data_IF_326770767608
#
_entry.id   IF_326770767608
#
_cell.length_a   1.000
_cell.length_b   1.000
_cell.length_c   1.000
_cell.angle_alpha   90.00
_cell.angle_beta   90.00
_cell.angle_gamma   90.00
#
_symmetry.space_group_name_H-M   'P 1'
#
loop_
_entity.id
_entity.type
_entity.pdbx_description
1 polymer ?
#
# COMPACT_ATOMS: atom_id res chain seq x y z
N UNK A 1 -68.18 16.51 -33.03
CA UNK A 1 -68.17 16.91 -31.93
C UNK A 1 -67.27 17.06 -30.61
N UNK A 2 -66.48 17.92 -30.29
CA UNK A 2 -65.43 18.14 -29.17
C UNK A 2 -64.64 17.29 -28.27
N UNK A 3 -63.43 17.24 -28.24
CA UNK A 3 -62.78 16.78 -27.75
C UNK A 3 -62.79 16.59 -25.83
N UNK A 4 -61.98 15.70 -25.25
CA UNK A 4 -61.24 15.88 -23.87
C UNK A 4 -59.91 14.82 -23.33
N UNK A 5 -59.21 15.18 -23.01
CA UNK A 5 -58.16 14.54 -22.24
C UNK A 5 -58.50 13.73 -21.13
N UNK A 6 -57.43 12.96 -20.75
CA UNK A 6 -57.36 12.70 -19.31
C UNK A 6 -55.94 11.25 -19.68
N UNK A 7 -54.52 11.67 -18.64
CA UNK A 7 -53.65 11.09 -18.31
C UNK A 7 -54.20 9.90 -17.67
N UNK A 8 -52.42 9.11 -17.97
CA UNK A 8 -51.39 8.32 -16.74
C UNK A 8 -52.56 6.75 -16.48
N UNK A 9 -51.59 6.13 -16.54
CA UNK A 9 -50.85 5.39 -15.23
C UNK A 9 -49.57 4.20 -15.80
N UNK A 10 -48.60 4.02 -15.60
CA UNK A 10 -47.53 3.44 -15.77
C UNK A 10 -47.43 2.13 -14.31
N UNK A 11 -47.56 0.51 -15.02
CA UNK A 11 -47.52 -0.50 -14.61
C UNK A 11 -46.06 -1.00 -13.91
N UNK A 12 -45.75 -1.16 -12.78
CA UNK A 12 -44.70 -0.69 -12.09
C UNK A 12 -43.89 -1.95 -12.08
N UNK A 13 -42.48 -2.26 -12.06
CA UNK A 13 -42.06 -3.40 -11.85
C UNK A 13 -41.91 -3.80 -10.29
N UNK A 14 -41.88 -5.33 -10.26
CA UNK A 14 -41.17 -5.71 -9.25
C UNK A 14 -40.48 -7.12 -9.56
N UNK A 15 -39.44 -6.49 -9.68
CA UNK A 15 -38.33 -7.56 -9.80
C UNK A 15 -37.46 -7.70 -8.14
N UNK A 16 -38.15 -8.67 -7.32
CA UNK A 16 -37.89 -9.32 -5.85
C UNK A 16 -36.00 -9.45 -6.14
N UNK A 17 -34.69 -8.79 -6.09
CA UNK A 17 -33.89 -9.01 -6.48
C UNK A 17 -33.75 -9.55 -4.77
N UNK A 18 -32.71 -10.64 -4.11
CA UNK A 18 -32.82 -11.59 -3.31
C UNK A 18 -31.59 -10.73 -2.63
N UNK A 19 -31.48 -9.74 -1.57
CA UNK A 19 -30.82 -9.50 -0.75
C UNK A 19 -30.32 -10.30 0.21
N UNK A 20 -29.26 -10.75 -0.25
CA UNK A 20 -28.37 -11.76 0.75
C UNK A 20 -27.72 -10.78 2.47
N UNK A 21 -28.65 -10.75 2.99
CA UNK A 21 -27.77 -9.99 4.30
C UNK A 21 -27.50 -11.40 5.08
N UNK A 22 -26.17 -11.32 4.77
CA UNK A 22 -25.32 -12.03 5.75
C UNK A 22 -25.56 -11.87 7.33
N UNK A 23 -25.98 -12.29 8.35
CA UNK A 23 -26.23 -11.82 9.54
C UNK A 23 -25.21 -11.17 10.09
N UNK A 24 -25.18 -10.05 11.04
CA UNK A 24 -24.16 -9.07 11.32
C UNK A 24 -24.13 -9.35 12.68
N UNK A 25 -23.14 -10.18 13.67
CA UNK A 25 -22.84 -10.60 15.03
C UNK A 25 -22.66 -8.92 15.73
N UNK A 26 -23.05 -8.57 16.34
CA UNK A 26 -22.73 -7.10 17.60
C UNK A 26 -22.58 -6.03 17.13
N UNK A 27 -23.67 -5.54 17.13
CA UNK A 27 -23.97 -3.81 16.38
C UNK A 27 -24.32 -2.98 16.95
N UNK A 28 -23.90 -2.78 18.16
CA UNK A 28 -24.65 -1.90 18.92
C UNK A 28 -24.20 -0.16 18.41
N UNK A 29 -23.07 -0.06 18.38
CA UNK A 29 -22.30 0.98 17.75
C UNK A 29 -20.92 0.94 16.68
N UNK A 30 -20.95 -0.04 15.74
CA UNK A 30 -19.77 -0.41 15.10
C UNK A 30 -20.36 -0.77 13.72
N UNK A 31 -19.94 0.23 13.01
CA UNK A 31 -20.51 0.13 10.97
C UNK A 31 -19.24 0.31 10.50
N UNK A 32 -19.39 -0.66 9.53
CA UNK A 32 -18.59 -0.77 8.49
C UNK A 32 -18.33 0.45 8.01
N UNK A 33 -16.87 0.85 7.35
CA UNK A 33 -16.75 2.54 6.58
C UNK A 33 -16.69 1.81 5.27
N UNK A 34 -16.37 3.12 4.50
CA UNK A 34 -16.22 2.87 3.24
C UNK A 34 -14.27 3.48 2.87
N UNK A 35 -13.57 2.21 2.54
CA UNK A 35 -12.39 1.97 2.51
C UNK A 35 -11.33 3.20 2.11
N UNK A 36 -12.44 3.80 0.71
CA UNK A 36 -11.63 4.63 0.73
C UNK A 36 -12.20 6.37 0.45
N UNK A 37 -12.93 6.56 1.40
CA UNK A 37 -13.25 7.91 1.97
C UNK A 37 -11.96 8.76 2.74
N UNK A 38 -12.30 9.83 2.62
CA UNK A 38 -11.14 11.01 3.00
C UNK A 38 -11.28 11.09 4.34
N UNK A 39 -10.32 10.39 5.37
CA UNK A 39 -10.05 11.08 6.65
C UNK A 39 -10.07 11.99 7.14
N UNK A 40 -10.58 12.44 7.71
CA UNK A 40 -10.67 14.24 8.11
C UNK A 40 -10.98 14.05 10.03
N UNK A 41 -10.83 13.00 10.41
CA UNK A 41 -10.56 13.22 11.90
C UNK A 41 -9.66 13.65 12.75
N UNK A 42 -8.44 13.96 12.16
CA UNK A 42 -7.00 14.29 13.17
C UNK A 42 -6.18 14.41 11.70
N UNK A 43 -5.47 15.54 12.40
CA UNK A 43 -4.00 16.34 11.37
C UNK A 43 -3.02 14.85 10.81
N UNK A 44 -3.18 13.58 12.23
CA UNK A 44 -2.00 12.61 12.41
C UNK A 44 -1.86 12.00 11.02
N UNK A 45 -0.86 10.98 10.39
CA UNK A 45 -0.96 10.60 9.88
C UNK A 45 -2.18 9.31 9.73
N UNK A 46 -2.93 9.30 8.37
CA UNK A 46 -4.16 8.34 8.77
C UNK A 46 -4.04 7.49 7.06
N UNK A 47 -5.19 6.92 7.22
CA UNK A 47 -5.52 5.86 6.74
C UNK A 47 -5.62 6.05 4.68
N UNK A 48 -6.13 7.33 4.70
CA UNK A 48 -5.84 8.36 3.31
C UNK A 48 -4.67 8.46 2.81
N UNK A 49 -3.51 8.99 3.85
CA UNK A 49 -2.74 9.63 3.55
C UNK A 49 -1.39 8.40 2.73
N UNK A 50 -1.45 6.85 3.40
CA UNK A 50 -1.22 5.98 3.23
C UNK A 50 -1.22 5.42 1.57
N UNK A 51 -2.71 5.25 1.83
CA UNK A 51 -3.29 5.41 0.09
C UNK A 51 -2.64 5.83 -0.72
N UNK A 52 -2.76 7.21 -0.58
CA UNK A 52 -2.03 8.43 -1.50
C UNK A 52 -0.83 8.18 -1.64
N UNK A 53 0.05 8.29 -0.63
CA UNK A 53 1.28 7.60 -0.89
C UNK A 53 1.68 6.48 -1.78
N UNK A 54 1.39 5.33 -1.24
CA UNK A 54 1.30 4.29 -2.40
C UNK A 54 1.04 3.90 -3.62
N UNK A 55 -0.32 4.51 -3.33
CA UNK A 55 -0.80 4.69 -4.98
C UNK A 55 0.02 5.80 -6.02
N UNK A 56 0.45 7.05 -5.21
CA UNK A 56 1.17 7.83 -6.06
C UNK A 56 2.44 7.25 -6.51
N UNK A 57 3.55 6.47 -5.62
CA UNK A 57 4.76 5.66 -5.31
C UNK A 57 4.67 4.64 -6.98
N UNK A 58 3.76 4.08 -6.54
CA UNK A 58 3.35 2.96 -7.07
C UNK A 58 3.10 3.14 -8.87
N UNK A 59 2.11 4.22 -9.17
CA UNK A 59 1.94 5.10 -10.24
C UNK A 59 3.23 5.27 -10.94
N UNK A 60 4.16 6.33 -10.49
CA UNK A 60 5.36 6.82 -10.68
C UNK A 60 6.29 5.86 -11.07
N UNK A 61 6.52 4.89 -10.50
CA UNK A 61 7.56 3.97 -10.54
C UNK A 61 6.99 2.77 -11.69
N UNK A 62 5.64 2.51 -11.68
CA UNK A 62 5.40 2.08 -12.76
C UNK A 62 5.59 2.60 -14.42
N UNK A 63 5.43 4.01 -14.40
CA UNK A 63 5.30 4.43 -15.42
C UNK A 63 6.51 5.05 -16.05
N UNK A 64 7.50 4.95 -14.47
CA UNK A 64 9.44 5.38 -15.30
C UNK A 64 9.43 3.98 -16.48
N UNK A 65 9.14 2.94 -16.82
CA UNK A 65 9.55 2.38 -17.37
C UNK A 65 10.87 1.38 -16.92
N UNK A 66 11.91 1.99 -15.66
CA UNK A 66 12.64 0.72 -14.99
C UNK A 66 12.31 -0.42 -14.95
N UNK A 67 11.30 -0.74 -14.60
CA UNK A 67 10.46 -2.12 -14.05
C UNK A 67 10.52 -2.90 -15.08
N UNK A 68 10.34 -2.76 -16.23
CA UNK A 68 10.13 -3.20 -17.56
C UNK A 68 11.30 -4.86 -17.67
N UNK A 69 10.84 -5.84 -18.00
CA UNK A 69 11.26 -7.09 -17.75
C UNK A 69 10.82 -7.55 -16.58
N UNK A 70 10.18 -7.45 -15.37
CA UNK A 70 9.94 -7.81 -14.29
C UNK A 70 11.10 -8.00 -13.66
N UNK A 71 11.92 -7.45 -13.05
CA UNK A 71 13.01 -7.22 -12.50
C UNK A 71 12.99 -7.47 -10.97
N UNK A 72 14.05 -8.21 -10.00
CA UNK A 72 13.83 -8.46 -8.95
C UNK A 72 14.01 -7.50 -7.93
N UNK A 73 13.36 -6.92 -6.94
CA UNK A 73 13.24 -5.22 -6.39
C UNK A 73 13.95 -5.89 -4.92
N UNK A 74 14.65 -5.77 -4.03
CA UNK A 74 14.53 -5.84 -2.05
C UNK A 74 14.42 -4.35 -2.01
N UNK A 75 13.20 -4.24 -0.88
CA UNK A 75 12.32 -3.20 -0.63
C UNK A 75 13.22 -3.38 1.44
N UNK A 76 13.99 -1.94 1.47
CA UNK A 76 14.64 -1.19 2.70
C UNK A 76 13.55 -0.62 3.42
N UNK A 77 14.13 -0.65 4.98
CA UNK A 77 13.54 0.02 5.92
C UNK A 77 13.30 1.44 5.02
N UNK A 78 12.09 2.18 5.27
CA UNK A 78 11.77 3.24 4.87
C UNK A 78 11.68 4.22 6.26
N UNK A 79 12.97 5.20 6.57
CA UNK A 79 13.34 6.04 7.82
C UNK A 79 12.26 6.59 8.32
N UNK A 80 11.48 6.52 9.35
CA UNK A 80 10.79 7.56 10.11
C UNK A 80 11.40 8.72 10.73
N UNK A 81 11.11 10.07 10.10
CA UNK A 81 11.50 11.15 10.75
C UNK A 81 10.70 12.53 11.36
N UNK A 82 9.08 11.44 11.39
CA UNK A 82 8.33 12.55 11.84
C UNK A 82 8.28 12.27 13.61
N UNK A 83 7.51 13.45 14.24
CA UNK A 83 7.65 13.27 15.28
C UNK A 83 6.46 11.66 16.41
N UNK A 84 6.14 11.41 15.28
CA UNK A 84 4.75 10.52 15.18
C UNK A 84 4.89 8.83 14.76
N UNK A 85 4.81 7.84 15.54
CA UNK A 85 4.35 6.57 15.35
C UNK A 85 3.84 6.24 13.86
N UNK A 86 4.59 6.29 13.05
CA UNK A 86 3.87 5.35 11.42
C UNK A 86 4.61 4.56 11.20
N UNK A 87 3.76 3.37 10.79
CA UNK A 87 4.09 2.12 10.61
C UNK A 87 4.11 2.49 8.85
N UNK A 88 5.78 2.66 8.70
CA UNK A 88 6.32 2.84 6.79
C UNK A 88 6.55 1.77 6.47
N UNK A 89 6.03 0.63 6.83
CA UNK A 89 6.29 -0.97 6.31
C UNK A 89 4.68 -0.93 5.56
N UNK A 90 3.74 -0.68 6.15
CA UNK A 90 2.49 -0.82 5.74
C UNK A 90 2.49 0.12 3.97
N UNK A 91 3.07 1.31 3.90
CA UNK A 91 3.44 2.05 3.03
C UNK A 91 3.71 1.14 1.58
N UNK A 92 5.20 0.36 2.11
CA UNK A 92 6.00 0.05 1.42
C UNK A 92 5.45 -1.20 0.58
N UNK A 93 4.76 -2.08 1.50
CA UNK A 93 3.68 -3.20 1.60
C UNK A 93 2.38 -3.07 0.53
N UNK A 94 1.76 -2.05 0.59
CA UNK A 94 0.93 -1.85 -0.32
C UNK A 94 1.48 -1.40 -1.85
N UNK A 95 2.67 -0.63 -1.81
CA UNK A 95 3.60 -0.39 -3.08
C UNK A 95 3.74 -1.87 -3.34
N UNK A 96 4.55 -2.88 -2.62
CA UNK A 96 5.03 -4.08 -3.52
C UNK A 96 3.42 -4.79 -3.81
N UNK A 97 2.67 -4.56 -3.18
CA UNK A 97 1.33 -5.52 -3.12
C UNK A 97 0.79 -5.19 -4.99
N UNK A 98 0.63 -3.52 -5.32
CA UNK A 98 0.18 -3.32 -6.27
C UNK A 98 0.85 -3.42 -7.66
N UNK A 99 1.83 -3.35 -7.20
CA UNK A 99 3.42 -4.03 -8.27
C UNK A 99 3.25 -5.47 -8.47
N UNK A 100 3.59 -5.93 -7.74
CA UNK A 100 2.72 -7.39 -7.79
C UNK A 100 1.69 -7.97 -8.82
N UNK A 101 0.71 -7.48 -8.33
CA UNK A 101 -0.54 -7.32 -8.93
C UNK A 101 -0.62 -7.33 -10.36
N UNK A 102 0.35 -6.05 -10.60
CA UNK A 102 0.10 -5.53 -11.99
C UNK A 102 1.09 -6.90 -13.12
N UNK A 103 1.90 -7.69 -12.14
CA UNK A 103 3.24 -8.05 -13.02
C UNK A 103 3.96 -7.23 -12.86
N UNK A 104 4.45 -6.00 -12.55
CA UNK A 104 5.36 -5.20 -12.94
C UNK A 104 7.10 -5.13 -12.34
N UNK A 105 6.80 -6.08 -10.82
CA UNK A 105 8.10 -6.56 -10.11
C UNK A 105 8.01 -8.14 -10.02
N UNK A 106 8.99 -8.36 -9.29
CA UNK A 106 9.24 -9.30 -8.64
C UNK A 106 9.84 -8.99 -7.01
N UNK A 107 9.83 -9.53 -5.78
CA UNK A 107 10.40 -9.25 -4.66
C UNK A 107 11.15 -10.01 -4.36
N UNK A 108 12.66 -9.93 -3.48
CA UNK A 108 13.09 -10.60 -2.73
C UNK A 108 12.61 -10.67 -1.68
N UNK A 109 13.29 -11.80 -0.59
CA UNK A 109 12.61 -11.22 0.78
C UNK A 109 13.73 -9.74 1.62
N UNK A 110 12.45 -9.44 2.16
CA UNK A 110 13.09 -8.17 2.76
C UNK A 110 14.29 -8.24 3.45
N UNK A 111 15.12 -7.18 3.81
CA UNK A 111 16.38 -6.91 4.49
C UNK A 111 15.96 -7.56 5.72
N UNK A 112 14.86 -7.50 5.91
CA UNK A 112 14.66 -7.83 7.63
C UNK A 112 14.01 -9.27 7.76
N UNK A 113 13.54 -9.95 6.81
CA UNK A 113 13.25 -11.05 6.86
C UNK A 113 14.21 -12.46 6.51
N UNK A 114 15.03 -11.71 5.80
CA UNK A 114 15.97 -12.41 5.03
C UNK A 114 16.70 -13.91 5.92
N UNK A 115 17.01 -13.21 7.45
CA UNK A 115 17.39 -14.64 8.26
C UNK A 115 16.60 -15.43 8.51
N UNK A 116 15.64 -15.10 8.77
CA UNK A 116 14.19 -16.22 8.60
C UNK A 116 14.25 -17.46 7.89
N UNK A 117 14.17 -16.99 6.01
CA UNK A 117 14.61 -17.44 5.22
C UNK A 117 15.61 -18.23 5.03
N UNK A 118 16.95 -17.71 5.41
CA UNK A 118 17.95 -18.59 5.51
C UNK A 118 17.82 -19.60 6.10
N UNK A 119 17.46 -19.47 7.95
CA UNK A 119 17.77 -20.53 8.71
C UNK A 119 16.36 -21.43 8.65
N UNK A 120 15.25 -21.07 7.65
CA UNK A 120 14.64 -22.69 7.02
C UNK A 120 15.01 -23.20 6.26
N UNK A 121 16.20 -22.53 5.13
CA UNK A 121 16.99 -23.17 4.14
C UNK A 121 17.58 -24.50 5.22
N UNK A 122 17.97 -23.73 5.83
CA UNK A 122 19.25 -25.00 7.11
C UNK A 122 18.79 -25.81 7.23
N UNK A 123 17.49 -25.36 8.76
CA UNK A 123 16.28 -26.63 8.68
C UNK A 123 15.86 -27.54 7.77
N UNK A 124 15.47 -26.96 6.81
CA UNK A 124 15.47 -27.83 5.53
C UNK A 124 16.49 -29.23 5.31
N UNK A 125 17.89 -27.88 4.91
CA UNK A 125 18.61 -29.39 4.50
C UNK A 125 19.55 -29.63 5.60
N UNK A 126 19.53 -29.57 7.04
CA UNK A 126 20.22 -30.06 7.86
C UNK A 126 19.79 -30.81 9.12
N UNK A 127 18.53 -30.38 8.93
CA UNK A 127 17.70 -31.33 10.35
C UNK A 127 17.61 -32.77 10.22
N UNK A 128 17.60 -33.32 9.14
CA UNK A 128 17.48 -34.94 8.37
C UNK A 128 15.76 -35.07 8.51
N UNK A 129 14.61 -33.75 8.96
CA UNK A 129 13.36 -34.41 9.31
C UNK A 129 13.04 -34.31 7.53
N UNK A 130 13.26 -33.87 6.79
CA UNK A 130 12.45 -33.45 5.24
C UNK A 130 12.79 -34.30 4.49
N UNK A 131 12.13 -34.94 3.23
CA UNK A 131 12.55 -35.82 2.56
C UNK A 131 13.17 -34.71 1.24
N UNK A 132 14.87 -35.55 1.11
CA UNK A 132 15.67 -35.17 0.13
C UNK A 132 14.90 -34.81 -1.14
N UNK A 133 13.87 -35.14 -1.85
CA UNK A 133 13.36 -34.79 -2.79
C UNK A 133 12.81 -33.14 -3.04
N UNK A 134 12.32 -33.11 -1.74
CA UNK A 134 11.83 -32.03 -1.99
C UNK A 134 12.19 -30.73 -1.20
N UNK A 135 13.72 -30.81 -0.69
CA UNK A 135 14.08 -29.44 0.27
C UNK A 135 14.66 -28.64 -1.26
N UNK A 136 14.62 -27.00 -0.64
CA UNK A 136 14.84 -26.32 -1.02
C UNK A 136 16.65 -26.24 -1.26
N UNK A 137 17.47 -26.39 -2.26
CA UNK A 137 18.91 -25.99 -2.45
C UNK A 137 19.53 -25.00 -1.80
N UNK A 138 20.23 -24.56 -1.26
CA UNK A 138 21.14 -23.33 -0.44
C UNK A 138 22.12 -22.45 -2.39
N UNK A 139 21.90 -21.31 -2.21
CA UNK A 139 22.57 -20.26 -2.78
C UNK A 139 22.15 -20.73 -4.17
N UNK A 140 20.68 -20.66 -4.44
CA UNK A 140 19.49 -20.42 -5.53
C UNK A 140 18.66 -19.14 -5.30
N UNK A 141 19.34 -18.11 -4.44
CA UNK A 141 18.25 -17.19 -4.14
C UNK A 141 18.45 -16.08 -5.18
N UNK A 142 17.30 -15.47 -5.62
CA UNK A 142 17.59 -14.83 -6.75
C UNK A 142 17.96 -12.92 -6.28
N UNK A 143 19.38 -12.71 -7.02
CA UNK A 143 19.78 -11.21 -6.13
C UNK A 143 18.76 -10.23 -6.98
N UNK A 144 18.56 -8.82 -6.12
CA UNK A 144 18.05 -8.35 -6.32
C UNK A 144 18.58 -7.57 -7.42
N UNK A 145 18.22 -6.82 -8.71
CA UNK A 145 18.43 -6.00 -9.42
C UNK A 145 18.75 -4.59 -9.07
N UNK A 146 17.44 -4.37 -8.15
CA UNK A 146 17.20 -2.94 -7.58
C UNK A 146 16.94 -2.67 -6.17
N UNK A 147 17.44 -1.86 -5.36
CA UNK A 147 16.82 -1.83 -3.76
C UNK A 147 15.86 -0.47 -3.46
N UNK A 148 14.62 -0.85 -3.19
CA UNK A 148 13.72 0.48 -2.80
C UNK A 148 13.90 1.05 -1.78
N UNK A 149 14.02 2.59 -1.57
CA UNK A 149 14.32 2.74 0.27
C UNK A 149 14.10 4.10 0.34
N UNK A 150 13.84 5.10 1.31
CA UNK A 150 13.34 6.06 1.20
C UNK A 150 12.66 6.78 3.05
N UNK A 151 12.63 8.14 2.84
CA UNK A 151 12.21 8.31 4.31
C UNK A 151 10.77 9.18 4.31
N UNK A 152 9.98 8.79 5.30
CA UNK A 152 8.80 10.11 5.71
C UNK A 152 9.50 11.00 6.26
N UNK A 153 8.61 12.35 6.33
CA UNK A 153 9.36 13.46 7.32
C UNK A 153 8.16 14.64 7.34
N UNK A 154 7.95 15.21 8.80
CA UNK A 154 7.35 15.98 8.95
C UNK A 154 7.00 17.38 9.55
N UNK A 155 6.64 18.63 9.02
CA UNK A 155 6.93 19.85 9.51
C UNK A 155 5.44 20.43 10.60
N UNK A 156 5.29 20.49 11.60
CA UNK A 156 4.51 20.58 12.63
C UNK A 156 4.29 22.39 13.26
N UNK A 157 3.28 23.23 12.29
CA UNK A 157 2.91 23.70 12.85
C UNK A 157 1.79 24.43 13.63
N UNK A 158 2.23 25.45 14.79
CA UNK A 158 0.80 25.63 15.98
C UNK A 158 0.66 27.06 16.19
N UNK A 159 -0.57 27.06 16.36
CA UNK A 159 -0.58 28.65 16.89
C UNK A 159 -2.10 28.43 17.84
N UNK A 160 -2.63 29.29 18.13
CA UNK A 160 -4.07 29.39 18.96
C UNK A 160 -4.88 28.92 18.17
N UNK A 161 -5.11 28.94 17.23
CA UNK A 161 -6.35 28.79 16.41
C UNK A 161 -5.94 28.22 15.27
N UNK A 162 -4.73 27.46 15.10
CA UNK A 162 -4.78 26.78 14.09
C UNK A 162 -3.60 25.58 14.29
N UNK A 163 -3.72 24.17 13.79
CA UNK A 163 -3.01 23.55 13.57
C UNK A 163 -2.52 22.86 12.04
N UNK A 164 -1.08 22.54 11.45
CA UNK A 164 -1.10 22.58 10.54
C UNK A 164 0.28 21.67 10.32
N UNK A 165 0.29 20.64 9.69
CA UNK A 165 1.20 18.90 9.27
C UNK A 165 0.88 19.44 8.43
N UNK A 166 2.74 19.46 7.79
CA UNK A 166 3.25 18.84 6.62
C UNK A 166 3.82 17.91 6.48
N UNK A 167 3.40 16.95 5.49
CA UNK A 167 4.06 15.44 5.37
C UNK A 167 4.84 15.75 3.94
N UNK A 168 6.13 15.00 4.13
CA UNK A 168 6.98 14.88 2.80
C UNK A 168 7.53 13.44 2.72
N UNK A 169 6.65 11.96 1.90
CA UNK A 169 7.49 11.49 1.68
C UNK A 169 7.96 11.04 0.37
N UNK A 170 9.75 10.75 0.89
CA UNK A 170 10.38 10.51 -0.83
C UNK A 170 10.75 8.84 -0.41
N UNK A 171 10.56 8.82 -2.00
CA UNK A 171 11.27 7.09 -2.25
C UNK A 171 12.04 7.15 -3.49
N UNK A 172 12.97 6.18 -3.46
CA UNK A 172 13.97 6.09 -4.40
C UNK A 172 14.62 4.52 -4.99
N UNK A 173 14.57 4.69 -5.68
CA UNK A 173 15.17 2.73 -6.71
C UNK A 173 16.74 3.52 -6.89
N UNK A 174 17.18 2.10 -6.29
CA UNK A 174 18.84 2.43 -6.67
C UNK A 174 19.04 1.12 -7.46
N UNK A 175 19.90 1.12 -8.50
CA UNK A 175 20.73 -0.51 -8.93
C UNK A 175 21.71 -0.42 -8.25
N UNK A 176 21.53 -1.49 -7.90
CA UNK A 176 22.39 -2.92 -6.77
C UNK A 176 23.93 -2.98 -6.94
N UNK A 177 24.03 -2.82 -8.55
CA UNK A 177 25.75 -2.80 -9.42
C UNK A 177 25.99 -1.71 -9.63
N UNK A 178 25.25 -0.78 -9.77
CA UNK A 178 26.07 0.78 -10.05
C UNK A 178 25.88 1.30 -8.89
N UNK A 179 25.29 1.34 -7.69
CA UNK A 179 24.53 2.55 -7.20
C UNK A 179 23.95 3.99 -6.91
N UNK A 180 23.37 3.55 -8.76
CA UNK A 180 22.78 4.56 -9.34
C UNK A 180 21.27 4.95 -8.97
N UNK A 181 21.19 6.16 -8.60
CA UNK A 181 19.19 6.29 -8.07
C UNK A 181 18.82 6.43 -9.76
N UNK A 182 18.22 5.24 -10.37
CA UNK A 182 17.15 5.32 -11.49
C UNK A 182 15.93 5.81 -11.23
N UNK A 183 15.32 5.73 -10.28
CA UNK A 183 14.45 6.69 -10.09
C UNK A 183 14.05 7.04 -8.18
N UNK A 184 13.36 8.03 -8.63
CA UNK A 184 13.00 8.71 -7.30
C UNK A 184 11.79 9.55 -7.63
N UNK A 185 11.03 9.43 -6.16
CA UNK A 185 10.22 10.75 -6.82
C UNK A 185 9.40 10.61 -4.98
N UNK A 186 8.63 12.16 -4.80
CA UNK A 186 7.87 12.11 -3.75
C UNK A 186 6.68 12.78 -3.33
N UNK A 187 6.08 12.44 -2.33
CA UNK A 187 4.54 13.13 -2.17
C UNK A 187 4.48 13.92 -1.12
N UNK A 188 3.98 14.98 -1.14
CA UNK A 188 3.41 15.87 -0.29
C UNK A 188 2.07 15.42 0.63
N UNK A 189 2.16 16.07 1.73
CA UNK A 189 0.55 15.83 2.48
C UNK A 189 0.41 17.07 2.98
N UNK A 190 -0.71 18.11 3.39
CA UNK A 190 -0.84 19.00 4.10
C UNK A 190 -2.42 18.86 4.39
N UNK A 191 -2.25 19.28 6.24
CA UNK A 191 -3.36 18.87 6.64
C UNK A 191 -3.62 20.11 7.66
N UNK A 192 -4.64 21.21 7.49
CA UNK A 192 -4.97 21.93 8.63
C UNK A 192 -6.28 21.64 9.05
N UNK A 193 -6.12 22.12 10.73
CA UNK A 193 -7.11 21.95 11.27
C UNK A 193 -7.37 23.60 12.15
N UNK A 194 -8.34 23.93 12.31
CA UNK A 194 -8.90 25.36 12.72
C UNK A 194 -10.05 24.73 14.09
N UNK A 195 -9.80 25.66 15.07
CA UNK A 195 -9.94 25.63 16.41
C UNK A 195 -11.48 25.92 16.79
#
# INVERSE_FOLDING_TARGET
>A
MFARFSFLAVVAVLASGCANTSPVLGGKNISYGDTKAVELVTNEFGSTDLQMIAESMTRSLAHSGILQGRPVVQVYDVKNKTSEYIDTREITTSIKTQLMKTGTARFASDNTDMQSQVDQLKLQNQSGLYKKSTVSKTGNMVAAKYRLEGSISSIVKRSSDYKDVFYKFSLQLVDVESGLAEWMDEKEIRKTTER
#
